data_IF_056399478995
#
_entry.id   IF_056399478995
#
_cell.length_a   1.000
_cell.length_b   1.000
_cell.length_c   1.000
_cell.angle_alpha   90.00
_cell.angle_beta   90.00
_cell.angle_gamma   90.00
#
_symmetry.space_group_name_H-M   'P 1'
#
loop_
_entity.id
_entity.type
_entity.pdbx_description
1 polymer ?
#
# COMPACT_ATOMS: atom_id res chain seq x y z
N UNK A 1 4.98 -5.64 5.19
CA UNK A 1 4.80 -4.41 6.20
C UNK A 1 5.78 -2.85 5.69
N UNK A 2 5.50 -2.16 5.39
CA UNK A 2 6.13 -0.95 5.04
C UNK A 2 5.52 0.05 6.25
N UNK A 3 6.76 1.13 6.93
CA UNK A 3 6.44 2.56 7.52
C UNK A 3 6.42 3.31 6.69
N UNK A 4 5.43 4.13 6.09
CA UNK A 4 5.20 4.87 5.39
C UNK A 4 5.23 6.26 6.52
N UNK A 5 5.27 7.70 5.92
CA UNK A 5 4.61 9.02 6.85
C UNK A 5 3.57 9.45 6.36
N UNK A 6 2.35 9.72 7.26
CA UNK A 6 1.17 10.44 6.15
C UNK A 6 1.53 11.83 6.29
N UNK A 7 1.26 12.01 4.47
CA UNK A 7 1.30 12.97 3.69
C UNK A 7 0.68 14.36 5.24
N UNK A 8 -0.47 13.92 5.40
CA UNK A 8 -1.22 15.01 5.84
C UNK A 8 -1.01 15.17 7.66
N UNK A 9 -0.68 14.18 8.21
CA UNK A 9 -0.44 14.53 9.94
C UNK A 9 1.23 14.38 10.15
N UNK A 10 2.28 13.77 9.46
CA UNK A 10 3.55 13.40 9.71
C UNK A 10 3.78 12.06 10.11
N UNK A 11 2.70 11.79 10.76
CA UNK A 11 3.01 10.00 11.67
C UNK A 11 3.31 9.29 10.76
N UNK A 12 4.40 8.42 11.13
CA UNK A 12 4.80 7.03 10.67
C UNK A 12 3.20 5.69 10.63
N UNK A 13 2.83 5.26 9.57
CA UNK A 13 1.78 4.57 9.67
C UNK A 13 2.06 2.84 8.95
N UNK A 14 1.95 1.79 9.22
CA UNK A 14 2.78 0.20 8.31
C UNK A 14 0.95 0.01 7.48
N UNK A 15 2.03 0.24 6.21
CA UNK A 15 1.49 -0.05 5.00
C UNK A 15 1.53 -1.30 4.30
N UNK A 16 0.42 -1.98 3.99
CA UNK A 16 0.43 -3.31 3.16
C UNK A 16 1.21 -3.46 2.27
N UNK A 17 2.46 -4.14 1.74
CA UNK A 17 2.94 -4.49 0.57
C UNK A 17 2.48 -4.21 -0.46
N UNK A 18 3.03 -3.43 -1.36
CA UNK A 18 2.43 -3.36 -2.83
C UNK A 18 1.02 -2.20 -2.78
N UNK A 19 0.60 -1.51 -1.66
CA UNK A 19 -0.72 -0.66 -1.64
C UNK A 19 0.27 0.66 -1.59
N UNK A 20 -0.25 1.55 -2.73
CA UNK A 20 0.34 2.88 -2.29
C UNK A 20 -0.42 3.71 -1.58
N UNK A 21 -0.57 3.35 -0.51
CA UNK A 21 -0.96 4.22 0.40
C UNK A 21 -0.37 5.53 1.08
N UNK A 22 -0.55 6.55 1.11
CA UNK A 22 -0.20 7.80 1.22
C UNK A 22 -0.84 9.05 2.71
N UNK A 23 -1.87 8.26 2.84
CA UNK A 23 -2.89 8.50 4.28
C UNK A 23 -2.46 7.66 5.36
N UNK A 24 -2.50 7.74 6.71
CA UNK A 24 -3.13 6.89 7.56
C UNK A 24 -4.55 6.56 7.34
N UNK A 25 -4.87 5.34 8.05
CA UNK A 25 -6.55 5.20 7.88
C UNK A 25 -7.02 6.14 8.39
N UNK A 26 -6.69 6.49 9.42
CA UNK A 26 -7.32 7.94 10.32
C UNK A 26 -7.89 8.96 9.35
N UNK A 27 -7.08 9.49 8.81
CA UNK A 27 -6.73 10.57 8.06
C UNK A 27 -7.53 10.41 6.60
N UNK A 28 -6.87 9.28 6.31
CA UNK A 28 -7.93 8.74 5.08
C UNK A 28 -9.37 9.22 5.05
N UNK A 29 -9.89 8.57 6.28
CA UNK A 29 -11.43 8.49 6.46
C UNK A 29 -11.75 9.67 6.59
N UNK A 30 -10.98 10.51 7.44
CA UNK A 30 -11.87 12.18 7.53
C UNK A 30 -11.44 12.77 6.43
N UNK A 31 -10.16 12.80 5.49
CA UNK A 31 -10.47 13.17 4.05
C UNK A 31 -11.41 12.94 3.02
N UNK A 32 -11.91 11.40 3.58
CA UNK A 32 -13.01 11.04 2.74
C UNK A 32 -14.41 11.37 2.47
N UNK A 33 -14.70 11.88 4.10
CA UNK A 33 -15.57 12.75 4.66
C UNK A 33 -16.01 13.86 4.22
N UNK A 34 -14.49 14.65 4.49
CA UNK A 34 -14.55 16.08 3.62
C UNK A 34 -14.54 16.40 2.36
N UNK A 35 -14.15 15.43 1.89
CA UNK A 35 -14.28 15.67 0.53
C UNK A 35 -15.46 15.14 -0.39
N UNK A 36 -16.26 14.49 0.36
CA UNK A 36 -17.69 14.20 -0.45
C UNK A 36 -18.86 14.95 -0.26
N UNK A 37 -18.49 16.04 0.85
CA UNK A 37 -19.94 16.99 1.53
C UNK A 37 -19.21 18.21 1.37
N UNK A 38 -18.78 18.89 0.98
CA UNK A 38 -18.25 20.31 0.87
C UNK A 38 -18.77 21.34 0.03
N UNK A 39 -18.43 22.96 0.49
CA UNK A 39 -18.62 23.82 -0.35
C UNK A 39 -18.36 24.13 -1.69
N UNK A 40 -18.96 24.34 -2.35
CA UNK A 40 -19.18 24.44 -3.89
C UNK A 40 -19.39 25.70 -4.37
N UNK A 41 -19.18 26.25 -5.68
CA UNK A 41 -19.79 27.33 -6.52
C UNK A 41 -20.56 27.12 -7.52
N UNK A 42 -21.89 27.44 -7.31
CA UNK A 42 -23.17 27.16 -8.41
C UNK A 42 -22.67 27.91 -9.95
N UNK A 43 -22.82 26.92 -11.31
CA UNK A 43 -22.18 27.53 -11.95
C UNK A 43 -22.86 28.43 -12.81
N UNK A 44 -24.13 28.62 -12.26
CA UNK A 44 -25.11 29.75 -13.20
C UNK A 44 -25.09 30.93 -12.41
N UNK A 45 -25.82 31.04 -10.76
CA UNK A 45 -25.46 32.16 -10.43
C UNK A 45 -24.43 32.78 -9.11
N UNK A 46 -23.40 31.50 -9.18
CA UNK A 46 -22.05 31.54 -8.42
C UNK A 46 -22.69 31.72 -7.08
N UNK A 47 -23.19 31.77 -6.44
CA UNK A 47 -23.64 31.75 -5.02
C UNK A 47 -22.97 30.02 -4.58
N UNK A 48 -22.55 30.13 -2.68
CA UNK A 48 -21.68 29.06 -2.42
C UNK A 48 -23.04 28.37 -2.06
N UNK A 49 -22.52 27.12 -2.11
CA UNK A 49 -23.43 26.00 -1.54
C UNK A 49 -22.85 24.74 -0.92
N UNK A 50 -23.72 24.15 -0.01
CA UNK A 50 -23.23 22.68 0.42
C UNK A 50 -23.48 21.36 -0.33
N UNK A 51 -22.61 20.82 -1.04
CA UNK A 51 -22.82 19.76 -2.08
C UNK A 51 -22.59 18.73 -2.25
N UNK A 52 -22.38 18.10 -2.68
CA UNK A 52 -21.43 16.30 -3.72
C UNK A 52 -21.01 16.68 -4.38
N UNK A 53 -19.81 15.87 -5.12
CA UNK A 53 -19.28 15.73 -5.99
C UNK A 53 -19.48 16.27 -7.27
N UNK A 54 -20.41 15.97 -7.53
CA UNK A 54 -21.46 15.91 -8.79
C UNK A 54 -22.45 17.33 -8.80
N UNK A 55 -22.63 17.66 -8.09
CA UNK A 55 -23.14 18.89 -7.81
C UNK A 55 -23.02 19.99 -7.93
N UNK A 56 -23.73 20.44 -9.45
CA UNK A 56 -22.92 21.68 -9.96
C UNK A 56 -23.74 22.90 -10.13
N UNK A 57 -25.00 23.06 -9.33
CA UNK A 57 -25.86 23.85 -8.84
C UNK A 57 -26.55 24.31 -7.96
N UNK A 58 -26.65 25.17 -7.41
CA UNK A 58 -27.35 25.28 -5.96
C UNK A 58 -29.13 24.58 -6.06
N UNK A 59 -29.36 24.30 -5.09
CA UNK A 59 -30.76 23.59 -4.92
C UNK A 59 -32.01 24.59 -6.01
N UNK A 60 -32.23 25.80 -6.03
CA UNK A 60 -32.61 26.70 -6.70
C UNK A 60 -32.97 26.63 -8.40
N UNK A 61 -31.65 26.95 -9.11
CA UNK A 61 -30.90 26.41 -10.19
C UNK A 61 -31.23 25.32 -10.69
N UNK A 62 -30.77 23.89 -9.51
CA UNK A 62 -30.89 22.35 -10.18
C UNK A 62 -32.47 22.09 -10.18
N UNK A 63 -33.72 22.80 -9.30
CA UNK A 63 -35.04 22.77 -9.53
C UNK A 63 -35.12 23.05 -11.35
N UNK A 64 -34.55 24.08 -11.21
CA UNK A 64 -35.20 24.98 -12.57
C UNK A 64 -34.66 24.03 -13.81
N UNK A 65 -33.27 23.47 -13.89
CA UNK A 65 -32.71 22.59 -14.68
C UNK A 65 -33.26 21.65 -14.91
N UNK A 66 -34.08 20.78 -13.47
CA UNK A 66 -35.11 19.83 -13.55
C UNK A 66 -36.35 19.71 -14.61
N UNK A 67 -36.86 21.17 -14.23
CA UNK A 67 -37.98 21.33 -14.91
C UNK A 67 -38.20 21.61 -16.20
N UNK A 68 -36.81 22.32 -16.83
CA UNK A 68 -36.52 22.24 -18.07
C UNK A 68 -35.81 20.98 -18.66
N UNK A 69 -35.03 19.75 -18.08
CA UNK A 69 -35.11 18.72 -18.41
C UNK A 69 -36.18 17.78 -18.50
N UNK A 70 -37.00 17.97 -17.71
CA UNK A 70 -38.30 17.62 -17.63
C UNK A 70 -39.15 17.26 -18.90
N UNK A 71 -39.49 18.73 -19.85
CA UNK A 71 -39.80 19.71 -20.39
C UNK A 71 -39.89 19.06 -21.85
N UNK A 72 -37.80 19.09 -22.04
CA UNK A 72 -37.20 18.34 -23.23
C UNK A 72 -37.70 16.96 -23.25
N UNK A 73 -37.66 15.83 -22.25
CA UNK A 73 -37.54 14.85 -22.16
C UNK A 73 -39.05 14.43 -22.72
N UNK A 74 -40.09 15.26 -22.01
CA UNK A 74 -41.64 14.74 -22.89
C UNK A 74 -41.89 15.35 -24.22
N UNK A 75 -41.10 16.31 -24.82
CA UNK A 75 -41.29 16.72 -26.19
C UNK A 75 -40.04 15.84 -26.77
N UNK A 76 -39.14 15.44 -26.59
CA UNK A 76 -38.31 13.86 -27.30
C UNK A 76 -38.36 12.99 -26.88
N UNK A 77 -39.24 12.42 -26.31
CA UNK A 77 -39.92 11.14 -26.19
C UNK A 77 -40.11 10.51 -27.67
N UNK A 78 -39.74 8.95 -27.08
CA UNK A 78 -38.72 7.94 -28.15
C UNK A 78 -40.12 7.67 -28.69
N UNK A 79 -40.09 7.80 -30.29
CA UNK A 79 -41.23 7.24 -30.93
C UNK A 79 -41.44 5.85 -31.44
N UNK A 80 -40.29 5.44 -31.25
CA UNK A 80 -39.88 3.73 -31.39
C UNK A 80 -40.76 2.62 -30.67
N UNK A 81 -41.56 1.92 -31.15
CA UNK A 81 -41.82 0.65 -30.78
C UNK A 81 -40.99 -0.26 -29.80
N UNK A 82 -41.28 -0.69 -28.79
CA UNK A 82 -40.73 -1.98 -28.27
C UNK A 82 -41.36 -3.30 -29.26
N UNK A 83 -39.92 -3.53 -29.56
CA UNK A 83 -40.20 -5.23 -30.55
C UNK A 83 -40.47 -4.72 -32.25
N UNK A 84 -40.09 -3.35 -32.35
CA UNK A 84 -40.15 -3.39 -33.75
C UNK A 84 -38.57 -3.36 -34.50
N UNK A 85 -38.58 -3.56 -36.06
CA UNK A 85 -37.16 -3.95 -36.32
C UNK A 85 -36.57 -2.49 -36.38
N UNK A 86 -35.00 -2.27 -36.54
CA UNK A 86 -34.26 -1.33 -36.75
C UNK A 86 -33.32 -1.59 -37.65
N UNK A 87 -32.38 -0.79 -37.96
CA UNK A 87 -31.28 -1.25 -38.36
C UNK A 87 -30.11 -0.24 -37.90
N UNK A 88 -28.87 -1.07 -37.61
CA UNK A 88 -27.89 -1.13 -36.97
C UNK A 88 -27.04 0.26 -37.40
N UNK A 89 -26.64 1.36 -37.10
CA UNK A 89 -25.68 2.51 -37.70
C UNK A 89 -24.28 1.83 -38.14
N UNK A 90 -23.73 0.57 -37.65
CA UNK A 90 -22.58 0.26 -37.70
C UNK A 90 -22.50 -0.69 -38.27
N UNK A 91 -23.65 -1.74 -38.74
CA UNK A 91 -23.36 -2.78 -39.98
C UNK A 91 -24.52 -3.12 -40.89
N UNK A 92 -25.49 -1.78 -40.57
CA UNK A 92 -26.50 -2.09 -41.47
C UNK A 92 -28.06 -3.05 -41.31
N UNK A 93 -27.39 -4.38 -40.69
CA UNK A 93 -28.55 -5.22 -40.61
C UNK A 93 -29.32 -4.83 -39.39
N UNK A 94 -30.12 -5.26 -39.70
CA UNK A 94 -31.80 -5.45 -38.90
C UNK A 94 -31.83 -6.30 -37.81
N UNK A 95 -32.35 -4.93 -36.45
CA UNK A 95 -32.48 -5.92 -34.92
C UNK A 95 -33.69 -5.57 -34.46
N UNK A 96 -33.86 -6.50 -33.33
CA UNK A 96 -35.32 -5.71 -32.68
C UNK A 96 -34.74 -5.21 -31.70
N UNK A 97 -35.63 -3.84 -32.17
CA UNK A 97 -35.65 -2.87 -30.60
C UNK A 97 -35.76 -3.58 -29.46
N UNK A 98 -35.12 -3.21 -28.17
CA UNK A 98 -35.41 -3.91 -26.63
C UNK A 98 -35.39 -2.37 -26.02
N UNK A 99 -34.60 -1.45 -26.55
CA UNK A 99 -34.62 0.46 -26.26
C UNK A 99 -34.68 1.09 -26.99
N UNK A 100 -35.57 2.08 -26.52
CA UNK A 100 -35.92 3.51 -27.69
C UNK A 100 -34.26 3.89 -27.93
N UNK A 101 -33.29 4.29 -27.17
CA UNK A 101 -32.27 4.77 -27.73
C UNK A 101 -30.88 3.38 -28.27
N UNK A 102 -31.61 2.49 -28.19
CA UNK A 102 -30.99 1.26 -29.07
C UNK A 102 -30.17 1.81 -30.20
N UNK A 103 -29.14 2.14 -30.90
CA UNK A 103 -28.51 2.33 -32.00
C UNK A 103 -27.39 1.35 -32.60
N UNK A 104 -27.77 0.45 -31.82
CA UNK A 104 -26.60 -0.49 -32.69
C UNK A 104 -27.14 -2.20 -32.36
N UNK A 105 -27.14 -3.26 -32.81
CA UNK A 105 -27.41 -4.44 -33.11
C UNK A 105 -26.04 -5.03 -31.74
N UNK A 106 -27.48 -6.30 -30.91
CA UNK A 106 -26.47 -6.78 -29.64
C UNK A 106 -25.24 -6.91 -29.89
N UNK A 107 -24.25 -7.42 -31.15
CA UNK A 107 -23.25 -7.65 -31.33
C UNK A 107 -22.29 -6.51 -31.47
N UNK A 108 -22.43 -5.83 -32.42
CA UNK A 108 -21.72 -4.09 -32.43
C UNK A 108 -21.83 -3.54 -30.66
N UNK A 109 -22.97 -3.40 -30.31
CA UNK A 109 -23.35 -2.80 -29.15
C UNK A 109 -21.95 -2.80 -28.20
N UNK A 110 -21.77 -3.77 -27.62
CA UNK A 110 -20.62 -4.10 -27.22
C UNK A 110 -19.07 -3.75 -27.51
N UNK A 111 -18.85 -3.82 -28.86
CA UNK A 111 -17.60 -3.35 -29.42
C UNK A 111 -17.73 -1.41 -29.23
N UNK A 112 -18.68 -1.09 -29.50
CA UNK A 112 -18.61 0.51 -29.96
C UNK A 112 -18.86 1.19 -28.38
N UNK A 113 -19.47 0.31 -27.48
CA UNK A 113 -19.23 0.81 -26.01
C UNK A 113 -17.96 0.83 -25.99
N UNK A 114 -17.09 -0.04 -25.90
CA UNK A 114 -15.27 0.19 -25.51
C UNK A 114 -15.10 0.50 -26.06
N UNK A 115 -14.84 1.05 -27.84
CA UNK A 115 -14.66 2.03 -28.51
C UNK A 115 -14.72 3.29 -27.61
N UNK A 116 -15.90 3.83 -27.44
CA UNK A 116 -17.03 5.13 -26.59
C UNK A 116 -15.83 5.12 -25.31
N UNK A 117 -15.86 4.71 -24.67
CA UNK A 117 -15.00 4.20 -23.49
C UNK A 117 -13.40 4.90 -23.37
N UNK A 118 -12.89 3.58 -24.64
CA UNK A 118 -11.29 3.89 -24.88
C UNK A 118 -11.08 5.80 -25.70
N UNK A 119 -12.33 6.17 -26.42
CA UNK A 119 -11.77 7.49 -26.84
C UNK A 119 -12.03 8.56 -25.84
N UNK A 120 -13.22 8.35 -25.04
CA UNK A 120 -13.21 9.39 -23.82
C UNK A 120 -12.08 8.97 -22.43
N UNK A 121 -11.38 8.17 -22.48
CA UNK A 121 -10.27 8.48 -21.42
C UNK A 121 -9.05 8.44 -22.52
N UNK A 122 -9.16 8.08 -23.68
CA UNK A 122 -7.76 8.93 -24.23
C UNK A 122 -7.67 10.62 -24.24
N UNK A 123 -9.54 11.34 -24.37
CA UNK A 123 -9.00 12.49 -24.61
C UNK A 123 -8.97 13.33 -23.02
N UNK A 124 -9.59 12.36 -22.21
CA UNK A 124 -9.24 12.83 -20.66
C UNK A 124 -7.88 12.46 -19.92
N UNK A 125 -7.07 11.79 -20.92
CA UNK A 125 -5.65 11.63 -20.17
C UNK A 125 -4.80 12.74 -20.95
N UNK A 126 -5.07 12.98 -22.72
CA UNK A 126 -4.30 14.26 -23.14
C UNK A 126 -4.69 15.65 -22.49
N UNK A 127 -6.19 15.68 -21.96
CA UNK A 127 -6.60 17.47 -21.29
C UNK A 127 -5.85 17.07 -20.17
N UNK A 128 -5.08 15.84 -19.29
CA UNK A 128 -5.34 16.15 -17.66
C UNK A 128 -3.40 15.63 -17.84
N UNK A 129 -2.65 15.46 -18.80
CA UNK A 129 -1.30 14.91 -18.81
C UNK A 129 -0.32 15.76 -17.83
N UNK A 130 -0.63 17.39 -18.33
CA UNK A 130 -0.01 17.80 -16.87
C UNK A 130 0.27 18.13 -15.47
N UNK A 131 -1.46 17.97 -15.19
CA UNK A 131 -1.49 17.51 -14.04
C UNK A 131 -1.54 16.34 -13.40
N UNK A 132 -0.98 15.53 -14.23
CA UNK A 132 -0.86 13.83 -14.20
C UNK A 132 0.51 14.10 -13.79
N UNK A 133 1.19 14.54 -14.62
CA UNK A 133 2.79 14.95 -14.60
C UNK A 133 3.17 15.43 -13.28
N UNK A 134 2.74 16.82 -12.97
CA UNK A 134 2.75 17.24 -11.54
C UNK A 134 2.64 16.15 -10.23
N UNK A 135 1.47 15.45 -10.00
CA UNK A 135 0.93 14.50 -9.21
C UNK A 135 2.01 13.27 -9.41
N UNK A 136 2.65 12.90 -10.18
CA UNK A 136 3.29 12.06 -10.27
C UNK A 136 4.80 12.57 -9.56
N UNK A 137 5.39 13.62 -9.76
CA UNK A 137 6.31 14.21 -9.10
C UNK A 137 5.79 14.09 -7.65
N UNK A 138 5.06 14.60 -7.19
CA UNK A 138 5.07 15.13 -5.57
C UNK A 138 4.80 13.31 -5.27
N UNK A 139 4.20 12.76 -5.96
CA UNK A 139 4.52 11.13 -5.73
C UNK A 139 5.96 10.41 -4.89
N UNK A 140 6.46 10.95 -6.30
CA UNK A 140 8.09 10.33 -6.01
C UNK A 140 8.79 11.11 -4.57
N UNK A 141 8.34 11.72 -4.24
CA UNK A 141 8.84 12.61 -3.24
C UNK A 141 8.81 12.20 -2.10
N UNK A 142 9.05 10.89 -2.11
CA UNK A 142 8.53 10.36 -0.73
C UNK A 142 9.72 9.52 0.20
N UNK A 143 9.47 10.62 1.29
CA UNK A 143 10.24 9.59 2.13
C UNK A 143 10.17 8.55 2.98
N UNK A 144 10.89 7.12 2.78
CA UNK A 144 10.59 6.12 3.84
C UNK A 144 11.10 6.36 4.68
N UNK A 145 10.66 5.40 6.14
CA UNK A 145 11.03 5.09 7.52
C UNK A 145 11.43 3.45 7.57
N UNK A 146 12.77 3.85 8.21
CA UNK A 146 13.77 2.70 8.75
C UNK A 146 12.78 1.59 9.55
N UNK A 147 12.36 0.18 9.34
CA UNK A 147 11.65 -0.39 10.21
C UNK A 147 12.85 -0.76 11.61
N UNK A 148 13.71 -0.93 11.41
CA UNK A 148 15.00 -0.82 12.58
C UNK A 148 14.74 -0.21 13.73
N UNK A 149 15.35 1.07 12.64
CA UNK A 149 16.35 2.24 13.61
C UNK A 149 14.61 3.52 14.07
N UNK A 150 13.76 3.48 13.10
CA UNK A 150 12.79 4.31 12.48
C UNK A 150 13.89 5.88 12.22
N UNK A 151 14.60 5.80 11.38
CA UNK A 151 14.87 7.29 10.96
C UNK A 151 14.10 7.38 8.88
N UNK A 152 13.51 8.44 9.13
CA UNK A 152 13.54 8.82 8.08
C UNK A 152 14.70 8.62 6.28
N UNK A 153 14.35 8.33 5.56
CA UNK A 153 15.66 8.61 4.30
C UNK A 153 15.14 8.43 3.26
N UNK A 154 15.83 8.59 1.89
CA UNK A 154 15.23 8.58 0.86
C UNK A 154 15.99 7.84 -0.29
N UNK A 155 14.74 7.24 -1.07
CA UNK A 155 15.61 5.70 -2.05
C UNK A 155 14.91 5.62 -2.93
N UNK A 156 15.60 5.80 -4.70
CA UNK A 156 14.82 5.88 -5.55
C UNK A 156 13.83 4.53 -5.58
N UNK A 157 14.81 2.94 -5.05
CA UNK A 157 14.50 2.06 -5.15
C UNK A 157 13.31 1.58 -3.44
N UNK A 158 12.28 0.82 -3.52
CA UNK A 158 11.22 1.11 -2.45
C UNK A 158 11.84 -0.11 -1.45
N UNK A 159 13.30 0.45 -0.99
CA UNK A 159 13.97 -0.25 0.08
C UNK A 159 13.16 0.25 1.69
N UNK A 160 13.36 -1.10 2.62
CA UNK A 160 12.79 -0.65 4.20
C UNK A 160 13.53 -0.12 4.97
N UNK A 161 14.79 -0.15 4.71
CA UNK A 161 15.87 0.22 5.86
C UNK A 161 16.89 1.00 5.45
N UNK A 162 17.44 1.67 6.49
CA UNK A 162 18.41 3.19 5.84
C UNK A 162 19.49 2.82 5.51
N UNK A 163 20.43 1.70 6.22
CA UNK A 163 21.72 1.15 5.69
C UNK A 163 22.10 -0.47 5.46
N UNK A 164 23.01 -0.99 5.52
CA UNK A 164 22.98 -2.22 5.61
C UNK A 164 23.14 -2.91 6.61
N UNK A 165 23.86 -2.22 7.85
CA UNK A 165 23.52 -2.75 9.08
C UNK A 165 22.23 -3.26 9.60
N UNK A 166 20.88 -1.87 9.32
CA UNK A 166 19.71 -2.36 9.41
C UNK A 166 19.33 -3.18 8.27
N UNK A 167 19.62 -3.41 7.38
CA UNK A 167 19.30 -5.03 6.45
C UNK A 167 19.48 -5.83 7.15
N UNK A 168 20.87 -6.28 7.41
CA UNK A 168 21.42 -7.34 8.26
C UNK A 168 20.48 -7.74 9.41
N UNK A 169 20.11 -6.59 10.21
CA UNK A 169 19.08 -6.32 11.28
C UNK A 169 17.90 -7.46 11.18
N UNK A 170 17.15 -6.59 9.97
CA UNK A 170 16.17 -7.18 9.44
C UNK A 170 15.92 -8.20 8.85
N UNK A 171 16.97 -8.67 8.20
CA UNK A 171 16.85 -9.74 7.72
C UNK A 171 17.00 -11.27 8.73
N UNK A 172 18.01 -11.19 9.78
CA UNK A 172 17.75 -12.04 11.10
C UNK A 172 16.26 -11.70 11.47
N UNK A 173 15.74 -10.94 11.96
CA UNK A 173 14.25 -11.14 12.65
C UNK A 173 13.25 -11.46 11.88
N UNK A 174 13.67 -11.43 10.20
CA UNK A 174 12.44 -11.96 9.21
C UNK A 174 12.85 -13.64 9.33
N UNK A 175 14.03 -14.15 9.86
CA UNK A 175 14.74 -15.36 10.05
C UNK A 175 14.07 -15.86 11.20
N UNK A 176 14.09 -15.40 12.43
CA UNK A 176 13.78 -16.11 13.32
C UNK A 176 12.32 -16.13 13.60
N UNK A 177 11.50 -14.96 13.05
CA UNK A 177 10.02 -14.97 13.18
C UNK A 177 9.59 -16.52 11.96
N UNK A 178 10.39 -16.79 11.04
CA UNK A 178 9.97 -18.15 10.23
C UNK A 178 10.23 -19.42 10.86
N UNK A 179 11.22 -19.28 11.62
CA UNK A 179 11.83 -19.95 12.57
C UNK A 179 10.47 -20.61 13.72
N UNK A 180 9.81 -19.53 14.70
CA UNK A 180 9.34 -19.15 15.43
C UNK A 180 7.61 -19.97 14.75
N UNK A 181 7.36 -19.14 13.43
CA UNK A 181 6.22 -20.29 13.31
C UNK A 181 6.50 -21.56 12.18
N UNK A 182 7.81 -21.92 12.25
CA UNK A 182 7.67 -23.36 12.14
C UNK A 182 8.15 -24.03 13.79
N UNK A 183 8.00 -23.75 14.69
CA UNK A 183 8.31 -24.04 15.70
C UNK A 183 10.00 -24.65 16.04
N UNK A 184 10.23 -24.00 15.19
CA UNK A 184 12.02 -24.65 15.66
C UNK A 184 12.23 -23.52 16.85
N UNK A 185 12.11 -22.44 16.75
CA UNK A 185 12.43 -21.34 18.16
C UNK A 185 11.39 -21.05 18.82
N UNK A 186 11.78 -20.97 20.14
CA UNK A 186 10.73 -20.32 21.08
C UNK A 186 11.00 -18.85 21.49
N UNK A 187 11.92 -18.21 21.54
CA UNK A 187 12.41 -17.15 22.02
C UNK A 187 11.91 -15.94 20.96
N UNK A 188 11.63 -14.87 21.41
CA UNK A 188 10.85 -13.54 20.72
C UNK A 188 12.05 -13.06 19.19
N UNK A 189 11.15 -12.49 18.22
CA UNK A 189 11.57 -12.13 17.33
C UNK A 189 13.15 -11.65 17.13
N UNK A 190 12.92 -9.90 17.94
CA UNK A 190 13.89 -9.22 18.05
C UNK A 190 15.09 -9.42 19.27
N UNK A 191 14.39 -10.85 19.90
CA UNK A 191 16.09 -11.15 21.03
C UNK A 191 16.68 -11.49 20.42
N UNK A 192 18.26 -11.50 20.91
CA UNK A 192 19.25 -12.43 20.07
C UNK A 192 19.36 -13.46 21.02
N UNK A 193 19.80 -15.05 20.37
CA UNK A 193 19.99 -15.94 21.60
C UNK A 193 21.10 -16.06 22.80
N UNK A 194 20.99 -15.37 23.42
CA UNK A 194 21.88 -15.28 24.70
C UNK A 194 22.46 -17.04 24.90
N UNK A 195 23.65 -17.22 24.50
CA UNK A 195 24.63 -18.40 24.89
C UNK A 195 24.72 -18.90 26.22
N UNK A 196 23.94 -18.79 26.93
CA UNK A 196 23.71 -19.40 28.50
C UNK A 196 25.21 -20.26 28.54
N UNK A 197 26.39 -20.56 28.54
CA UNK A 197 27.25 -21.47 28.73
C UNK A 197 26.89 -21.95 30.20
N UNK A 198 26.66 -22.84 30.83
CA UNK A 198 25.78 -23.30 32.41
C UNK A 198 27.25 -22.58 33.14
N UNK A 199 28.16 -22.70 33.09
CA UNK A 199 29.64 -22.23 33.18
C UNK A 199 29.35 -20.72 33.82
N UNK A 200 28.77 -19.64 32.71
CA UNK A 200 29.05 -18.24 32.42
C UNK A 200 30.26 -17.91 31.74
N UNK A 201 30.96 -18.88 31.42
CA UNK A 201 32.18 -18.92 30.65
C UNK A 201 31.96 -19.15 29.37
N UNK A 202 32.63 -18.63 28.11
CA UNK A 202 32.71 -18.83 27.04
C UNK A 202 34.02 -19.98 27.02
N UNK A 203 33.83 -21.43 26.30
CA UNK A 203 34.62 -22.38 26.47
C UNK A 203 34.57 -23.22 27.73
N UNK A 204 33.86 -23.37 28.45
CA UNK A 204 33.93 -23.78 29.83
C UNK A 204 32.82 -24.36 29.83
N UNK A 205 32.63 -26.00 29.46
CA UNK A 205 31.77 -27.19 30.02
C UNK A 205 31.64 -28.33 30.72
N UNK A 206 30.72 -28.47 31.56
CA UNK A 206 30.53 -29.33 32.44
C UNK A 206 30.48 -30.29 31.46
N UNK A 207 31.75 -31.55 31.96
CA UNK A 207 31.64 -32.77 31.16
C UNK A 207 32.23 -34.08 32.03
N UNK A 208 31.23 -34.96 32.37
CA UNK A 208 31.96 -36.01 33.16
C UNK A 208 32.17 -35.88 34.88
N UNK A 209 31.70 -34.68 35.10
CA UNK A 209 31.65 -34.37 36.46
C UNK A 209 32.85 -33.73 37.03
N UNK A 210 34.00 -33.11 35.74
CA UNK A 210 34.60 -31.77 35.68
C UNK A 210 34.09 -30.85 35.02
N UNK A 211 34.77 -29.54 35.29
CA UNK A 211 34.45 -28.26 33.78
C UNK A 211 36.19 -28.48 32.79
N UNK A 212 35.61 -28.73 31.88
CA UNK A 212 36.19 -29.40 30.16
C UNK A 212 36.49 -27.33 29.66
N UNK A 213 37.82 -27.20 29.36
CA UNK A 213 38.16 -25.88 29.20
C UNK A 213 38.99 -25.95 27.41
N UNK A 214 37.84 -25.11 26.77
CA UNK A 214 37.95 -25.40 24.77
C UNK A 214 38.38 -24.02 24.61
N UNK A 215 39.28 -24.09 23.98
CA UNK A 215 39.79 -22.51 23.25
C UNK A 215 39.63 -22.75 21.43
N UNK A 216 38.76 -22.06 20.87
CA UNK A 216 38.92 -22.04 19.41
C UNK A 216 38.81 -23.73 18.50
N UNK A 217 38.34 -24.35 19.74
CA UNK A 217 38.28 -26.13 19.08
C UNK A 217 39.70 -26.67 19.45
N UNK A 218 40.34 -26.22 20.33
CA UNK A 218 41.21 -26.86 21.29
C UNK A 218 41.37 -27.37 22.32
N UNK A 219 41.55 -28.15 22.83
CA UNK A 219 41.01 -29.15 24.38
C UNK A 219 42.63 -28.25 25.13
N UNK A 220 42.12 -27.69 25.80
CA UNK A 220 43.41 -27.40 27.17
C UNK A 220 43.06 -28.42 28.02
N UNK A 221 42.48 -28.87 29.16
CA UNK A 221 42.22 -29.80 29.87
C UNK A 221 40.96 -29.57 30.51
N UNK A 222 40.94 -30.61 31.48
CA UNK A 222 39.68 -30.54 32.92
C UNK A 222 39.94 -30.12 34.42
N UNK A 223 39.31 -29.45 34.92
CA UNK A 223 39.58 -28.78 35.97
C UNK A 223 38.24 -29.10 37.24
N UNK A 224 38.28 -28.84 38.19
CA UNK A 224 37.64 -29.04 39.63
C UNK A 224 36.89 -27.71 39.47
N UNK A 225 37.36 -27.01 39.19
CA UNK A 225 36.12 -25.47 39.80
C UNK A 225 36.38 -24.85 38.09
N UNK A 226 35.26 -23.58 37.97
CA UNK A 226 34.89 -23.02 37.07
C UNK A 226 36.04 -22.06 37.33
N UNK A 227 36.95 -21.34 37.94
CA UNK A 227 37.69 -20.03 38.18
C UNK A 227 39.11 -20.84 37.49
N UNK A 228 39.23 -22.19 37.83
CA UNK A 228 40.69 -22.52 37.18
C UNK A 228 40.09 -22.69 35.71
N UNK A 229 39.35 -23.47 35.10
CA UNK A 229 38.89 -24.00 34.11
C UNK A 229 39.24 -21.95 33.05
N UNK A 230 38.54 -21.05 33.50
CA UNK A 230 39.01 -19.80 33.03
C UNK A 230 40.13 -19.77 33.02
N UNK A 231 40.82 -19.39 33.99
CA UNK A 231 42.21 -18.82 34.04
C UNK A 231 42.84 -19.78 33.07
N UNK A 232 42.91 -20.86 32.89
CA UNK A 232 43.49 -21.86 31.85
C UNK A 232 43.13 -21.24 30.91
N UNK A 233 42.14 -20.82 29.92
CA UNK A 233 41.62 -20.69 28.63
C UNK A 233 42.33 -18.99 28.61
N UNK A 234 42.46 -18.34 29.64
CA UNK A 234 43.13 -17.02 29.95
C UNK A 234 44.71 -16.78 29.54
N UNK A 235 45.39 -18.22 30.05
CA UNK A 235 46.69 -17.92 29.90
C UNK A 235 47.06 -18.74 28.48
N UNK A 236 46.08 -19.71 28.15
CA UNK A 236 46.47 -20.34 26.49
C UNK A 236 46.35 -19.27 25.40
N UNK A 237 45.18 -18.29 26.05
CA UNK A 237 45.32 -17.02 25.11
C UNK A 237 46.64 -16.21 25.15
N UNK A 238 46.94 -16.02 25.87
CA UNK A 238 48.26 -14.95 26.14
C UNK A 238 49.62 -16.28 25.59
N UNK A 239 49.53 -16.88 25.68
CA UNK A 239 50.38 -17.87 25.13
C UNK A 239 50.36 -18.11 23.10
N UNK A 240 49.58 -17.27 22.78
CA UNK A 240 49.18 -17.86 21.41
C UNK A 240 48.56 -16.66 20.99
#
# INVERSE_FOLDING_TARGET
MRVRICKKCGKPFECPTGQALYLCPKCHKKAKLSSVYRQRICQECGKTFWGYPKSKYCPDCQAERDKEAKKRYRQNLHKRKIGSIDYCEKCGKPYTVSSGRQRYCPVCAKQETVNNIRTIKRKYYADNKEKMSEHKKIMRDTEYVCVICGRSFKSDVPRVTCSEECAKEQKRRLQNRTEIKRGRRKIPEDEHYIHAHPSGVVGVTWCRGKWQAVWKKHYIGTFPTIEEAAAAIKNYRESN
#
